data_IF_954794040086
#
_entry.id   IF_954794040086
#
_cell.length_a   1.000
_cell.length_b   1.000
_cell.length_c   1.000
_cell.angle_alpha   90.00
_cell.angle_beta   90.00
_cell.angle_gamma   90.00
#
_symmetry.space_group_name_H-M   'P 1'
#
loop_
_entity.id
_entity.type
_entity.pdbx_description
1 polymer ?
#
# COMPACT_ATOMS: atom_id res chain seq x y z
N UNK A 1 -0.15 -17.68 9.69
CA UNK A 1 1.34 -17.83 10.58
C UNK A 1 0.92 -18.99 11.46
N UNK A 2 2.05 -19.33 11.34
CA UNK A 2 2.88 -20.53 12.56
C UNK A 2 3.16 -19.73 13.71
N UNK A 3 3.54 -18.57 13.66
CA UNK A 3 4.37 -18.31 14.46
C UNK A 3 3.37 -17.07 15.10
N UNK A 4 3.53 -17.47 16.54
CA UNK A 4 2.48 -16.34 17.63
C UNK A 4 2.85 -14.90 17.40
N UNK A 5 1.42 -13.73 17.77
CA UNK A 5 2.06 -12.34 17.69
C UNK A 5 2.68 -12.47 18.70
N UNK A 6 3.37 -11.30 18.93
CA UNK A 6 4.91 -10.71 20.12
C UNK A 6 3.49 -10.60 21.57
N UNK A 7 4.30 -10.94 22.60
CA UNK A 7 3.89 -10.95 23.84
C UNK A 7 2.93 -9.21 23.97
N UNK A 8 3.69 -8.15 23.32
CA UNK A 8 3.24 -6.71 23.92
C UNK A 8 2.31 -6.81 22.87
N UNK A 9 1.61 -7.35 22.37
CA UNK A 9 0.42 -6.94 21.58
C UNK A 9 -0.71 -7.65 22.48
N UNK A 10 -0.33 -8.45 23.00
CA UNK A 10 -1.55 -9.17 24.00
C UNK A 10 -1.89 -8.12 25.34
N UNK A 11 -0.24 -7.16 26.05
CA UNK A 11 -0.68 -6.62 26.94
C UNK A 11 -1.15 -4.97 26.65
N UNK A 12 -0.89 -5.14 24.94
CA UNK A 12 -1.23 -3.94 24.72
C UNK A 12 -2.84 -3.99 24.47
N UNK A 13 -3.30 -4.91 24.38
CA UNK A 13 -5.07 -5.08 24.32
C UNK A 13 -5.42 -5.01 25.90
N UNK A 14 -5.19 -5.54 26.52
CA UNK A 14 -5.10 -5.48 28.15
C UNK A 14 -5.42 -4.63 28.92
N UNK A 15 -4.21 -3.95 28.52
CA UNK A 15 -4.07 -2.61 29.00
C UNK A 15 -5.35 -1.26 28.52
N UNK A 16 -5.15 -1.67 26.99
CA UNK A 16 -6.51 -0.40 26.27
C UNK A 16 -7.72 -1.20 26.83
N UNK A 17 -7.98 -2.65 27.32
CA UNK A 17 -9.44 -2.87 27.71
C UNK A 17 -9.76 -2.82 29.29
N UNK A 18 -9.06 -1.75 30.02
CA UNK A 18 -8.87 -1.77 31.53
C UNK A 18 -8.53 -0.56 31.49
N UNK A 19 -8.04 0.71 30.30
CA UNK A 19 -8.12 1.83 30.55
C UNK A 19 -8.45 2.81 29.67
N UNK A 20 -8.96 2.14 28.83
CA UNK A 20 -9.78 3.31 27.74
C UNK A 20 -10.96 3.66 27.87
N UNK A 21 -11.77 4.69 27.76
CA UNK A 21 -13.15 5.02 28.04
C UNK A 21 -13.93 3.76 26.97
N UNK A 22 -15.30 2.89 27.56
CA UNK A 22 -15.64 2.42 26.82
C UNK A 22 -16.30 2.98 25.64
N UNK A 23 -16.76 4.25 25.62
CA UNK A 23 -17.75 5.17 24.62
C UNK A 23 -16.45 4.83 23.44
N UNK A 24 -15.13 5.53 23.57
CA UNK A 24 -14.37 5.55 22.49
C UNK A 24 -13.79 4.09 22.02
N UNK A 25 -13.93 2.87 22.74
CA UNK A 25 -13.23 1.75 22.50
C UNK A 25 -14.50 1.16 21.89
N UNK A 26 -15.18 1.52 22.29
CA UNK A 26 -16.87 0.87 20.95
C UNK A 26 -17.17 1.61 20.12
N UNK A 27 -17.03 3.17 20.34
CA UNK A 27 -17.36 4.00 19.24
C UNK A 27 -16.58 3.94 17.69
N UNK A 28 -17.05 4.37 16.87
CA UNK A 28 -16.80 4.63 15.80
C UNK A 28 -15.48 5.97 15.91
N UNK A 29 -14.36 5.91 15.15
CA UNK A 29 -13.44 7.03 15.21
C UNK A 29 -14.02 8.51 14.28
N UNK A 30 -13.43 9.07 15.13
CA UNK A 30 -13.80 10.80 14.83
C UNK A 30 -13.09 11.17 12.99
N UNK A 31 -12.72 10.07 12.67
CA UNK A 31 -12.07 10.40 11.07
C UNK A 31 -11.91 9.30 10.28
N UNK A 32 -12.64 9.66 8.82
CA UNK A 32 -12.57 8.24 7.54
C UNK A 32 -10.69 7.65 7.81
N UNK A 33 -10.15 8.49 8.17
CA UNK A 33 -8.77 8.59 8.24
C UNK A 33 -8.28 7.43 8.85
N UNK A 34 -8.88 7.39 10.36
CA UNK A 34 -8.19 6.57 11.59
C UNK A 34 -7.82 7.76 12.68
N UNK A 35 -7.71 7.31 13.75
CA UNK A 35 -6.97 7.70 14.87
C UNK A 35 -5.95 8.80 14.73
N UNK A 36 -5.51 9.94 14.86
CA UNK A 36 -4.43 11.09 14.33
C UNK A 36 -3.28 10.49 15.23
N UNK A 37 -4.00 10.39 16.65
CA UNK A 37 -2.28 9.47 17.29
C UNK A 37 -1.68 8.58 16.96
N UNK A 38 -2.69 7.62 16.29
CA UNK A 38 -2.07 6.01 15.33
C UNK A 38 -1.54 6.92 14.26
N UNK A 39 -1.97 7.42 13.19
CA UNK A 39 -1.35 8.04 12.29
C UNK A 39 -0.36 8.54 12.52
N UNK A 40 0.42 9.73 13.56
CA UNK A 40 1.35 9.98 13.67
C UNK A 40 2.34 9.26 14.37
N UNK A 41 2.06 7.85 15.05
CA UNK A 41 2.97 7.35 15.17
C UNK A 41 3.70 6.11 14.15
N UNK A 42 2.16 5.86 13.60
CA UNK A 42 3.01 5.05 11.66
C UNK A 42 3.68 6.50 10.85
N UNK A 43 3.48 7.73 10.60
CA UNK A 43 4.19 8.11 10.35
C UNK A 43 6.05 8.73 10.79
N UNK A 44 5.90 8.60 12.15
CA UNK A 44 7.13 9.06 12.98
C UNK A 44 7.94 7.70 12.54
N UNK A 45 7.30 6.46 12.59
CA UNK A 45 8.15 5.25 12.66
C UNK A 45 8.84 5.29 11.30
N UNK A 46 7.97 5.53 10.21
CA UNK A 46 8.78 5.56 8.88
C UNK A 46 9.52 6.35 8.79
N UNK A 47 9.09 7.60 9.56
CA UNK A 47 10.64 8.68 9.33
C UNK A 47 11.77 8.23 9.81
N UNK A 48 11.65 7.69 10.78
CA UNK A 48 13.01 7.14 11.53
C UNK A 48 13.55 6.05 10.85
N UNK A 49 13.13 4.97 10.00
CA UNK A 49 13.22 4.21 9.15
C UNK A 49 13.63 4.39 7.79
N UNK A 50 13.47 5.21 7.29
CA UNK A 50 13.84 5.45 6.03
C UNK A 50 14.02 6.70 5.70
N UNK A 51 13.86 8.16 7.26
CA UNK A 51 14.15 9.50 6.66
C UNK A 51 13.70 10.21 5.80
N UNK A 52 12.40 9.54 5.56
CA UNK A 52 10.94 10.27 4.99
C UNK A 52 10.22 11.46 6.01
N UNK A 53 9.51 12.69 5.38
CA UNK A 53 9.19 13.16 6.22
C UNK A 53 7.56 13.59 6.50
N UNK A 54 6.94 12.41 6.28
CA UNK A 54 5.46 12.19 6.73
C UNK A 54 4.90 12.51 8.01
N UNK A 55 3.78 13.07 7.81
CA UNK A 55 2.91 13.35 9.03
C UNK A 55 1.45 12.28 9.21
N UNK A 56 0.98 12.61 9.54
CA UNK A 56 -0.33 11.92 10.25
C UNK A 56 -1.37 12.13 9.51
N UNK A 57 -1.08 13.43 8.60
CA UNK A 57 -1.88 13.48 6.69
C UNK A 57 -1.98 12.84 6.11
N UNK A 58 -1.05 11.95 6.09
CA UNK A 58 0.35 11.12 4.53
C UNK A 58 -0.57 9.86 5.26
N UNK A 59 -1.37 9.37 5.98
CA UNK A 59 -1.66 8.44 6.73
C UNK A 59 -3.11 8.04 6.86
N UNK A 60 -3.64 6.79 6.46
CA UNK A 60 -5.18 6.55 6.16
C UNK A 60 -5.13 4.80 6.87
N UNK A 61 -5.37 4.70 7.85
CA UNK A 61 -5.46 3.44 8.74
C UNK A 61 -6.52 2.92 7.42
N UNK A 62 -6.57 1.08 7.83
CA UNK A 62 -6.58 0.61 6.69
C UNK A 62 -7.55 -0.74 7.35
N UNK A 63 -8.39 -1.70 7.00
CA UNK A 63 -8.95 -2.88 7.26
C UNK A 63 -7.82 -3.78 6.57
N UNK A 64 -6.34 -3.91 7.00
CA UNK A 64 -5.06 -4.68 5.86
C UNK A 64 -4.98 -4.14 4.94
N UNK A 65 -4.09 -4.38 4.49
CA UNK A 65 -3.63 -4.17 2.97
C UNK A 65 -4.55 -4.51 2.12
N UNK A 66 -5.34 -5.76 1.90
CA UNK A 66 -6.36 -5.57 0.71
C UNK A 66 -7.48 -4.55 1.25
N UNK A 67 -7.93 -4.31 2.48
CA UNK A 67 -8.61 -2.87 2.33
C UNK A 67 -8.08 -1.57 1.71
N UNK A 68 -7.18 -1.90 2.00
CA UNK A 68 -6.46 -0.31 1.33
C UNK A 68 -6.32 -0.47 -0.16
N UNK A 69 -5.14 -1.74 -0.65
CA UNK A 69 -5.58 -1.66 -2.32
C UNK A 69 -6.71 -1.61 -2.93
N UNK A 70 -8.17 -1.60 -2.17
CA UNK A 70 -9.81 -1.44 -2.58
C UNK A 70 -9.87 -0.17 -2.20
N UNK A 71 -9.27 0.71 -1.53
CA UNK A 71 -9.39 2.25 -1.37
C UNK A 71 -8.42 2.56 -2.61
N UNK A 72 -7.84 2.23 -2.18
CA UNK A 72 -6.76 3.46 -3.72
C UNK A 72 -7.20 3.03 -5.01
N UNK A 73 -7.71 2.11 -5.51
CA UNK A 73 -7.95 1.56 -6.46
C UNK A 73 -9.11 2.23 -6.97
N UNK A 74 -10.45 2.33 -5.50
CA UNK A 74 -11.47 3.19 -5.99
C UNK A 74 -11.44 4.47 -5.92
N UNK A 75 -10.44 5.21 -5.66
CA UNK A 75 -10.16 6.25 -5.78
C UNK A 75 -9.23 6.69 -7.05
N UNK A 76 -8.01 6.10 -7.74
CA UNK A 76 -7.68 6.47 -8.89
C UNK A 76 -8.72 5.84 -9.85
N UNK A 77 -9.55 4.97 -10.20
CA UNK A 77 -9.93 4.10 -11.42
C UNK A 77 -11.35 4.62 -11.68
N UNK A 78 -11.23 4.84 -12.88
CA UNK A 78 -12.18 5.04 -14.09
C UNK A 78 -12.45 3.55 -15.00
N UNK A 79 -13.66 3.65 -15.28
CA UNK A 79 -13.61 2.45 -15.80
C UNK A 79 -12.87 2.82 -17.43
N UNK A 80 -12.34 1.11 -17.09
CA UNK A 80 -11.47 0.94 -18.67
C UNK A 80 -10.23 1.86 -18.34
N UNK A 81 -9.72 2.23 -16.89
CA UNK A 81 -8.35 2.55 -17.18
C UNK A 81 -7.63 1.08 -16.70
N UNK A 82 -6.34 1.61 -16.98
CA UNK A 82 -5.22 0.13 -16.92
C UNK A 82 -4.41 0.47 -15.73
N UNK A 83 -4.60 -0.94 -15.13
CA UNK A 83 -3.19 -0.93 -14.45
C UNK A 83 -2.61 -2.07 -14.35
N UNK A 84 -1.35 -2.14 -14.22
CA UNK A 84 -0.18 -3.14 -15.03
C UNK A 84 -0.11 -3.92 -13.39
N UNK A 85 0.97 -4.90 -13.50
CA UNK A 85 1.22 -6.02 -12.91
C UNK A 85 2.19 -7.01 -13.42
N UNK A 86 2.87 -7.33 -12.32
CA UNK A 86 4.17 -8.39 -13.14
C UNK A 86 3.98 -9.51 -12.62
N UNK A 87 4.08 -10.79 -13.43
CA UNK A 87 3.66 -11.85 -13.23
C UNK A 87 4.87 -12.73 -12.92
N UNK A 88 4.59 -14.01 -11.88
CA UNK A 88 3.83 -13.93 -10.84
C UNK A 88 3.25 -12.79 -9.74
N UNK A 89 2.09 -12.70 -9.55
CA UNK A 89 1.35 -11.52 -8.25
C UNK A 89 0.57 -12.83 -7.59
N UNK A 90 -0.03 -11.67 -6.72
CA UNK A 90 -1.05 -12.25 -5.56
C UNK A 90 -2.13 -12.05 -6.45
N UNK A 91 -2.95 -12.87 -6.83
CA UNK A 91 -4.06 -13.37 -7.93
C UNK A 91 -5.37 -12.80 -7.54
N UNK A 92 -5.68 -12.00 -6.37
CA UNK A 92 -6.10 -11.14 -5.66
C UNK A 92 -6.90 -9.69 -6.67
N UNK A 93 -5.11 -9.45 -7.26
CA UNK A 93 -4.96 -8.06 -7.42
C UNK A 93 -5.92 -7.88 -8.78
N UNK A 94 -6.02 -9.03 -10.15
CA UNK A 94 -7.28 -9.35 -10.43
C UNK A 94 -8.90 -8.71 -10.44
N UNK A 95 -8.93 -9.19 -9.10
CA UNK A 95 -10.66 -8.48 -8.62
C UNK A 95 -10.73 -7.31 -8.80
N UNK A 96 -10.06 -7.10 -7.09
CA UNK A 96 -9.44 -5.60 -7.19
C UNK A 96 -9.65 -4.59 -8.04
N UNK A 97 -9.06 -4.61 -9.20
CA UNK A 97 -8.95 -3.58 -10.40
C UNK A 97 -10.28 -4.20 -11.20
N UNK A 98 -10.58 -5.17 -11.55
CA UNK A 98 -12.02 -5.38 -11.81
C UNK A 98 -13.69 -5.18 -10.95
N UNK A 99 -13.54 -4.77 -10.19
CA UNK A 99 -14.19 -4.76 -9.06
C UNK A 99 -14.98 -2.94 -8.91
N UNK A 100 -13.75 -2.15 -9.71
CA UNK A 100 -13.50 -0.50 -10.31
C UNK A 100 -13.55 -0.59 -12.12
N UNK A 101 -14.25 -1.59 -12.66
CA UNK A 101 -14.27 -1.51 -14.19
C UNK A 101 -13.32 -1.26 -14.64
N UNK A 102 -11.84 -1.62 -14.02
CA UNK A 102 -10.64 -1.48 -14.23
C UNK A 102 -9.88 -2.41 -15.07
N UNK A 103 -8.68 -2.66 -16.27
CA UNK A 103 -8.02 -3.49 -16.84
C UNK A 103 -7.45 -3.70 -16.15
N UNK A 104 -6.56 -4.99 -15.76
CA UNK A 104 -5.51 -5.97 -15.05
C UNK A 104 -4.20 -6.33 -16.88
N UNK A 105 -3.36 -5.20 -16.49
CA UNK A 105 -2.50 -5.83 -17.35
C UNK A 105 -1.56 -6.39 -17.18
N UNK A 106 -0.92 -7.46 -17.67
CA UNK A 106 0.44 -8.41 -17.30
C UNK A 106 1.60 -8.14 -17.80
N UNK A 107 2.37 -8.17 -16.98
CA UNK A 107 4.10 -8.41 -17.40
C UNK A 107 4.63 -9.78 -17.33
N UNK A 108 4.71 -10.06 -18.31
CA UNK A 108 5.18 -11.76 -18.59
C UNK A 108 6.40 -12.02 -17.73
N UNK A 109 6.86 -12.96 -16.95
CA UNK A 109 7.28 -13.41 -16.16
C UNK A 109 9.54 -13.05 -16.86
N UNK A 110 10.37 -13.09 -15.66
CA UNK A 110 11.20 -13.69 -15.98
C UNK A 110 11.62 -14.79 -14.76
N UNK A 111 11.54 -15.61 -15.75
CA UNK A 111 11.66 -16.92 -14.99
C UNK A 111 12.81 -17.64 -14.48
N UNK A 112 14.29 -16.68 -15.04
CA UNK A 112 15.63 -16.93 -14.04
C UNK A 112 15.52 -16.10 -12.82
N UNK A 113 15.11 -14.72 -13.00
CA UNK A 113 15.58 -13.88 -11.63
C UNK A 113 13.99 -13.12 -10.91
N UNK A 114 12.98 -13.13 -11.59
CA UNK A 114 11.56 -12.96 -11.06
C UNK A 114 11.63 -11.04 -11.37
N UNK A 115 12.80 -10.27 -11.81
CA UNK A 115 12.92 -8.99 -11.73
C UNK A 115 11.91 -8.80 -12.75
N UNK A 116 10.82 -7.57 -12.65
CA UNK A 116 10.47 -6.79 -13.72
C UNK A 116 11.22 -6.77 -15.00
N UNK A 117 10.18 -7.17 -16.34
CA UNK A 117 10.71 -6.76 -17.49
C UNK A 117 10.31 -5.84 -18.20
N UNK A 118 11.44 -4.67 -17.90
CA UNK A 118 11.41 -3.53 -18.53
C UNK A 118 10.99 -2.83 -19.75
N UNK A 119 11.70 -3.72 -20.86
CA UNK A 119 11.01 -3.44 -22.39
C UNK A 119 9.44 -3.74 -22.58
N UNK A 120 9.46 -4.71 -21.73
CA UNK A 120 7.63 -5.32 -22.32
C UNK A 120 6.73 -4.86 -21.35
N UNK A 121 7.29 -3.98 -19.55
CA UNK A 121 6.62 -2.83 -19.41
C UNK A 121 6.25 -1.57 -19.90
N UNK A 122 8.25 -1.09 -20.36
CA UNK A 122 7.61 0.43 -20.89
C UNK A 122 6.55 0.05 -22.60
N UNK A 123 6.42 -1.33 -22.91
CA UNK A 123 5.71 -1.01 -24.42
C UNK A 123 4.43 -0.79 -23.62
N UNK A 124 3.97 -1.72 -22.79
CA UNK A 124 2.61 -1.93 -22.56
C UNK A 124 2.01 -1.21 -22.05
N UNK A 125 2.69 -0.12 -21.14
CA UNK A 125 2.16 1.49 -20.77
C UNK A 125 1.32 2.02 -21.98
N UNK A 126 0.07 2.84 -22.05
CA UNK A 126 -0.91 3.32 -22.48
C UNK A 126 -1.03 4.85 -21.81
N UNK A 127 -2.30 5.45 -22.72
CA UNK A 127 -2.70 6.63 -21.92
C UNK A 127 -3.90 6.13 -21.08
N UNK A 128 -4.10 4.90 -21.04
CA UNK A 128 -5.10 4.52 -19.95
C UNK A 128 -4.67 4.20 -19.21
N UNK A 129 -2.66 3.98 -18.71
CA UNK A 129 -2.89 2.95 -17.87
C UNK A 129 -2.60 4.66 -16.57
N UNK A 130 -3.12 4.03 -15.33
CA UNK A 130 -3.18 5.10 -14.39
C UNK A 130 -2.34 4.32 -13.16
N UNK A 131 -2.26 2.40 -13.25
CA UNK A 131 -1.54 2.51 -11.66
C UNK A 131 -0.72 1.43 -12.23
N UNK A 132 0.54 1.61 -11.58
CA UNK A 132 1.42 -0.20 -11.60
C UNK A 132 1.30 -0.31 -10.38
N UNK A 133 1.59 -1.86 -9.91
CA UNK A 133 1.37 -2.26 -8.68
C UNK A 133 1.96 -3.11 -8.49
N UNK A 134 3.15 -2.95 -7.75
CA UNK A 134 4.50 -3.67 -7.26
C UNK A 134 4.32 -4.35 -6.10
N UNK A 135 4.68 -5.65 -5.59
CA UNK A 135 4.70 -6.33 -4.81
C UNK A 135 6.04 -6.79 -4.25
N UNK A 136 6.85 -5.85 -3.44
CA UNK A 136 8.14 -6.61 -3.21
C UNK A 136 9.08 -6.18 -1.40
N UNK A 137 8.96 -7.15 -0.82
CA UNK A 137 9.56 -8.94 -1.23
C UNK A 137 8.08 -9.26 -1.83
N UNK A 138 7.92 -10.19 -3.41
CA UNK A 138 6.91 -10.62 -3.66
C UNK A 138 6.26 -11.80 -3.54
N UNK A 139 4.94 -11.77 -3.20
CA UNK A 139 4.08 -12.81 -3.19
C UNK A 139 3.10 -13.34 -4.70
N UNK A 140 4.33 -14.62 -5.27
CA UNK A 140 4.32 -15.98 -4.00
C UNK A 140 6.17 -15.93 -4.68
N UNK A 141 6.98 -15.27 -5.25
CA UNK A 141 8.33 -15.59 -5.84
C UNK A 141 9.38 -15.70 -4.50
N UNK A 142 9.08 -14.84 -3.46
CA UNK A 142 10.11 -14.62 -2.87
C UNK A 142 11.24 -13.46 -2.84
N UNK A 143 11.20 -12.66 -3.77
CA UNK A 143 12.20 -12.14 -4.83
C UNK A 143 11.95 -10.52 -4.21
N UNK A 144 12.83 -10.08 -3.92
CA UNK A 144 12.89 -8.55 -3.25
C UNK A 144 13.08 -7.83 -4.90
N UNK A 145 12.73 -7.10 -5.13
CA UNK A 145 13.22 -6.45 -6.50
C UNK A 145 14.30 -4.97 -6.38
N UNK A 146 15.78 -5.42 -7.03
CA UNK A 146 16.65 -4.56 -7.10
C UNK A 146 16.52 -2.71 -6.94
N UNK A 147 17.37 -2.20 -6.12
CA UNK A 147 17.74 -0.96 -6.14
C UNK A 147 17.48 -0.25 -7.75
N UNK A 148 18.38 -0.53 -8.50
CA UNK A 148 18.14 -0.53 -10.45
C UNK A 148 16.89 -0.56 -10.83
N UNK A 149 16.28 -1.97 -10.47
CA UNK A 149 15.18 -2.72 -11.35
C UNK A 149 14.30 -1.32 -11.02
N UNK A 150 14.29 -0.58 -9.32
CA UNK A 150 13.02 0.12 -9.18
C UNK A 150 13.37 1.12 -9.73
N UNK A 151 14.56 2.15 -9.93
CA UNK A 151 15.15 3.32 -10.97
C UNK A 151 15.00 3.09 -11.87
N UNK A 152 15.20 1.86 -12.75
CA UNK A 152 14.52 1.76 -13.85
C UNK A 152 13.38 2.17 -14.21
N UNK A 153 12.48 1.15 -13.39
CA UNK A 153 11.03 1.23 -12.98
C UNK A 153 10.28 2.15 -13.49
N UNK A 154 10.79 3.53 -12.31
CA UNK A 154 10.65 5.23 -11.98
C UNK A 154 11.00 5.80 -13.19
N UNK A 155 11.79 5.68 -13.28
CA UNK A 155 12.40 6.45 -15.18
C UNK A 155 11.67 5.99 -16.58
N UNK A 156 11.20 4.63 -16.43
CA UNK A 156 9.99 4.63 -17.36
C UNK A 156 8.68 5.17 -17.19
N UNK A 157 8.05 5.03 -16.11
CA UNK A 157 7.06 5.87 -15.97
C UNK A 157 6.90 6.93 -15.71
N UNK A 158 8.05 7.95 -15.38
CA UNK A 158 8.55 9.17 -15.25
C UNK A 158 8.44 9.78 -17.05
N UNK A 159 8.63 9.18 -18.14
CA UNK A 159 8.89 8.89 -19.46
C UNK A 159 7.61 8.97 -19.85
N UNK A 160 7.01 7.91 -19.64
CA UNK A 160 5.86 7.72 -20.02
C UNK A 160 4.42 8.87 -19.90
N UNK A 161 4.61 9.15 -18.24
CA UNK A 161 3.57 10.56 -18.21
C UNK A 161 3.80 11.89 -18.56
N UNK A 162 5.18 12.09 -19.11
CA UNK A 162 5.55 12.94 -19.94
C UNK A 162 5.06 13.19 -21.12
N UNK A 163 5.55 11.58 -21.93
CA UNK A 163 4.92 11.31 -23.08
C UNK A 163 3.13 11.42 -23.43
N UNK A 164 2.41 11.11 -22.27
CA UNK A 164 1.41 10.83 -22.26
C UNK A 164 0.20 12.31 -21.79
N UNK A 165 0.99 13.11 -20.77
CA UNK A 165 0.34 13.95 -20.22
C UNK A 165 -0.53 13.16 -19.09
N UNK A 166 -0.46 12.11 -18.62
CA UNK A 166 -0.90 11.74 -17.71
C UNK A 166 -0.50 11.11 -16.91
N UNK A 167 -0.60 11.34 -15.40
CA UNK A 167 -0.36 11.26 -14.19
C UNK A 167 -0.41 9.60 -14.28
N UNK A 168 0.66 8.68 -13.64
CA UNK A 168 0.73 7.04 -13.24
C UNK A 168 1.18 6.81 -11.94
N UNK A 169 0.67 5.98 -11.05
CA UNK A 169 0.61 5.71 -10.11
C UNK A 169 1.28 5.07 -9.63
N UNK A 170 2.76 4.35 -8.84
CA UNK A 170 2.90 3.31 -8.10
C UNK A 170 2.00 2.91 -7.07
N UNK A 171 1.78 1.91 -6.97
CA UNK A 171 1.30 1.34 -5.86
C UNK A 171 1.97 -0.22 -4.94
N UNK A 172 2.55 0.61 -4.51
CA UNK A 172 3.83 -0.21 -3.47
C UNK A 172 2.98 -1.48 -2.38
N UNK A 173 2.96 -2.41 -2.73
CA UNK A 173 2.10 -3.45 -1.95
C UNK A 173 3.31 -4.43 -1.03
N UNK A 174 3.03 -3.21 0.46
CA UNK A 174 4.76 -3.96 1.16
C UNK A 174 4.07 -4.60 2.39
N UNK A 175 3.35 -5.76 2.30
CA UNK A 175 3.32 -6.68 3.73
C UNK A 175 4.35 -7.84 3.94
N UNK A 176 5.18 -7.57 3.24
CA UNK A 176 6.50 -8.74 3.46
C UNK A 176 7.62 -7.97 3.72
N UNK A 177 7.27 -6.68 4.17
CA UNK A 177 8.84 -5.95 3.80
C UNK A 177 9.96 -6.42 5.21
N UNK A 178 9.23 -6.73 6.35
CA UNK A 178 10.14 -7.20 7.27
C UNK A 178 10.55 -8.64 7.19
N UNK A 179 10.32 -9.52 6.08
CA UNK A 179 10.64 -11.14 5.50
C UNK A 179 11.58 -10.79 4.65
N UNK A 180 11.91 -10.04 4.93
CA UNK A 180 13.68 -10.29 4.17
C UNK A 180 14.61 -10.76 4.30
N UNK A 181 15.37 -11.43 4.03
CA UNK A 181 16.53 -12.78 4.78
C UNK A 181 17.95 -12.25 4.42
N UNK A 182 18.90 -13.03 5.18
CA UNK A 182 20.23 -12.65 4.34
C UNK A 182 20.68 -11.19 4.41
N UNK A 183 20.18 -10.61 5.14
CA UNK A 183 20.50 -9.06 4.70
C UNK A 183 20.58 -8.03 3.59
N UNK A 184 19.65 -8.65 2.75
CA UNK A 184 18.74 -8.21 1.46
C UNK A 184 18.28 -6.70 2.05
N UNK A 185 18.28 -5.50 1.55
CA UNK A 185 17.35 -4.44 1.92
C UNK A 185 16.29 -3.96 0.92
N UNK A 186 15.38 -4.15 1.41
CA UNK A 186 14.28 -3.81 0.72
C UNK A 186 14.08 -2.26 0.31
N UNK A 187 14.24 -1.75 -1.36
CA UNK A 187 14.06 -0.45 -1.15
C UNK A 187 12.63 0.15 -0.92
N UNK A 188 12.48 1.41 -0.27
CA UNK A 188 11.46 1.86 0.14
C UNK A 188 11.28 2.62 -1.00
N UNK A 189 10.11 2.30 -1.57
CA UNK A 189 10.04 2.92 -3.30
C UNK A 189 9.43 4.70 -3.10
N UNK A 190 8.86 5.00 -2.35
CA UNK A 190 8.18 6.70 -2.44
C UNK A 190 9.94 7.27 -2.93
N UNK A 191 11.11 6.86 -2.36
CA UNK A 191 12.34 7.70 -2.70
C UNK A 191 12.73 8.00 -3.73
N UNK A 192 12.05 6.80 -4.99
CA UNK A 192 12.27 6.65 -6.08
C UNK A 192 11.92 7.20 -7.53
N UNK A 193 10.25 7.32 -6.77
CA UNK A 193 8.87 8.02 -7.43
C UNK A 193 8.47 8.64 -6.53
N UNK A 194 8.19 10.17 -7.13
CA UNK A 194 6.74 11.04 -6.54
C UNK A 194 5.60 10.50 -6.43
N UNK A 195 4.84 9.64 -7.56
CA UNK A 195 3.67 9.21 -7.77
C UNK A 195 3.06 7.59 -7.07
N UNK A 196 4.26 7.74 -5.85
CA UNK A 196 4.02 6.51 -4.87
C UNK A 196 2.54 6.38 -3.74
N UNK A 197 2.22 5.27 -3.86
CA UNK A 197 1.21 5.07 -2.63
C UNK A 197 1.96 3.84 -2.05
N UNK A 198 2.37 3.70 -0.88
CA UNK A 198 2.54 2.38 -0.19
C UNK A 198 0.80 1.94 0.41
N UNK A 199 0.83 0.96 0.52
CA UNK A 199 -0.20 -0.62 1.14
C UNK A 199 0.63 -0.83 1.81
N UNK A 200 0.66 -0.84 3.31
CA UNK A 200 0.87 -2.06 4.20
C UNK A 200 0.07 -2.99 5.27
N UNK A 201 0.31 -3.96 5.60
CA UNK A 201 -0.49 -4.84 6.74
C UNK A 201 0.34 -4.92 8.02
N UNK A 202 -0.11 -5.24 9.04
CA UNK A 202 0.66 -6.02 9.80
C UNK A 202 0.05 -7.70 10.01
N UNK A 203 -0.20 -7.86 8.85
CA UNK A 203 -0.63 -9.53 8.95
C UNK A 203 0.62 -10.12 9.17
N UNK A 204 1.86 -10.09 8.68
CA UNK A 204 2.82 -10.62 8.41
C UNK A 204 3.76 -10.17 9.76
N UNK A 205 4.12 -8.64 9.71
CA UNK A 205 5.34 -8.52 10.48
C UNK A 205 5.09 -8.79 11.94
N UNK A 206 3.64 -8.56 12.27
CA UNK A 206 3.50 -8.48 13.63
C UNK A 206 2.35 -10.36 14.15
N UNK A 207 2.15 -10.66 13.23
CA UNK A 207 1.45 -12.01 13.08
C UNK A 207 -0.10 -11.82 13.16
N UNK A 208 -0.51 -10.85 12.89
CA UNK A 208 -1.63 -10.71 13.10
C UNK A 208 -2.77 -10.10 11.54
N UNK A 209 -2.92 -11.69 11.27
CA UNK A 209 -3.64 -11.72 9.41
C UNK A 209 -5.00 -11.63 10.10
N UNK A 210 -5.51 -11.74 11.13
CA UNK A 210 -6.66 -11.57 11.79
C UNK A 210 -7.53 -11.05 12.13
N UNK A 211 -6.80 -9.61 12.88
CA UNK A 211 -6.76 -7.94 13.25
C UNK A 211 -7.54 -7.16 11.90
N UNK A 212 -7.09 -7.56 11.16
CA UNK A 212 -7.17 -6.50 9.47
C UNK A 212 -6.71 -5.58 9.47
N UNK A 213 -5.78 -5.25 10.28
CA UNK A 213 -5.02 -3.89 10.72
C UNK A 213 -4.10 -3.59 9.73
N UNK A 214 -3.66 -2.63 9.06
CA UNK A 214 -2.85 -1.76 8.24
C UNK A 214 -2.91 -0.22 7.87
N UNK A 215 -2.10 0.38 6.74
CA UNK A 215 -2.66 1.74 6.59
C UNK A 215 -2.21 1.67 4.81
N UNK A 216 -2.43 3.34 4.41
CA UNK A 216 -1.96 3.62 3.31
C UNK A 216 -1.10 4.79 3.45
N UNK A 217 -0.46 5.25 2.99
CA UNK A 217 0.82 6.33 2.71
C UNK A 217 0.39 6.64 1.54
N UNK A 218 -0.07 8.36 1.59
CA UNK A 218 0.06 9.09 0.12
C UNK A 218 1.19 10.32 1.00
N UNK A 219 1.97 9.77 -0.40
CA UNK A 219 2.71 11.20 -0.09
C UNK A 219 2.73 12.71 -0.21
N UNK A 220 3.16 13.53 0.02
CA UNK A 220 2.58 15.25 -0.52
C UNK A 220 3.54 15.42 -2.11
N UNK A 221 4.30 14.80 -2.60
CA UNK A 221 4.70 14.83 -3.69
C UNK A 221 3.79 14.10 -4.56
N UNK A 222 3.35 13.22 -4.26
CA UNK A 222 2.05 12.76 -5.33
C UNK A 222 1.55 13.53 -5.91
N UNK A 223 1.29 13.52 -7.18
CA UNK A 223 0.41 14.05 -7.81
C UNK A 223 -1.20 14.17 -7.29
N UNK A 224 -1.80 15.45 -7.20
CA UNK A 224 -3.00 15.89 -6.62
C UNK A 224 -3.21 15.11 -5.45
N UNK A 225 -2.29 15.32 -4.65
CA UNK A 225 -2.18 14.39 -3.13
C UNK A 225 -3.30 14.86 -2.18
N UNK A 226 -3.64 15.93 -2.42
CA UNK A 226 -4.81 16.47 -1.15
C UNK A 226 -5.95 15.76 -1.67
N UNK A 227 -6.39 16.24 -2.73
CA UNK A 227 -7.76 15.34 -3.48
C UNK A 227 -7.26 13.93 -3.64
N UNK A 228 -6.35 13.39 -3.48
CA UNK A 228 -6.47 11.83 -3.75
C UNK A 228 -6.48 11.33 -1.84
N UNK A 229 -5.99 11.81 -0.88
CA UNK A 229 -5.60 11.96 0.81
C UNK A 229 -7.44 11.84 1.03
N UNK A 230 -7.83 12.89 0.40
CA UNK A 230 -9.92 13.36 0.51
C UNK A 230 -10.57 11.91 -0.11
N UNK A 231 -10.46 11.88 -1.12
CA UNK A 231 -11.08 10.27 -2.25
C UNK A 231 -10.36 9.00 -1.09
N UNK A 232 -9.46 8.81 -1.18
CA UNK A 232 -9.22 7.67 -0.24
C UNK A 232 -10.04 7.84 1.50
N UNK A 233 -10.00 8.42 1.74
CA UNK A 233 -10.97 8.64 3.33
C UNK A 233 -12.16 8.66 3.14
N UNK A 234 -12.77 9.48 1.98
CA UNK A 234 -14.33 8.77 1.22
C UNK A 234 -14.75 7.41 1.00
N UNK A 235 -13.31 6.63 0.15
CA UNK A 235 -13.48 5.39 -0.35
C UNK A 235 -13.37 4.35 0.99
N UNK A 236 -13.11 4.55 1.95
CA UNK A 236 -13.17 3.87 3.09
C UNK A 236 -14.50 3.94 3.50
N UNK A 237 -14.69 4.81 3.69
CA UNK A 237 -16.30 5.08 4.51
C UNK A 237 -17.27 4.08 3.55
N UNK A 238 -17.47 4.59 2.31
CA UNK A 238 -18.31 4.49 1.05
C UNK A 238 -18.07 2.71 0.52
N UNK A 239 -16.98 2.22 0.70
CA UNK A 239 -16.86 0.96 0.49
C UNK A 239 -17.68 -0.24 1.96
N UNK A 240 -18.09 0.78 3.11
CA UNK A 240 -18.16 -0.25 4.46
C UNK A 240 -17.30 -0.26 5.44
N UNK A 241 -16.27 0.02 5.14
CA UNK A 241 -15.27 -0.30 6.16
C UNK A 241 -14.95 0.58 7.20
N UNK A 242 -15.63 2.05 7.03
CA UNK A 242 -16.10 3.06 7.89
C UNK A 242 -14.60 3.57 8.52
N UNK A 243 -13.62 3.00 8.84
CA UNK A 243 -12.46 2.80 8.96
C UNK A 243 -11.52 1.20 9.70
N UNK A 244 -10.70 1.25 9.86
CA UNK A 244 -9.97 0.12 10.68
C UNK A 244 -10.87 0.24 12.31
N UNK A 245 -11.38 -0.76 12.90
CA UNK A 245 -11.87 -0.88 14.28
C UNK A 245 -11.13 -0.46 15.41
N UNK A 246 -11.75 0.44 16.59
CA UNK A 246 -10.57 1.01 17.09
C UNK A 246 -9.62 0.06 17.84
N UNK A 247 -10.08 -1.36 18.34
CA UNK A 247 -9.30 -2.03 19.15
C UNK A 247 -7.99 -2.80 18.17
N UNK A 248 -8.18 -2.29 17.05
CA UNK A 248 -7.17 -3.10 16.68
C UNK A 248 -6.20 -1.45 15.79
N UNK A 249 -6.81 -0.27 16.03
CA UNK A 249 -5.89 0.80 15.94
C UNK A 249 -5.37 1.26 17.20
N UNK A 250 -5.76 1.00 18.26
CA UNK A 250 -5.21 1.61 19.26
C UNK A 250 -4.15 0.74 20.16
#
# INVERSE_FOLDING_TARGET
PNVPAPEAVKKAIIDLLNEEDPVVLHGYTNSNAGYEDVRQAVAESLNERFGTSFSSRNITMTVGAAGGLNVILKALLNPGDEVITFVPYFGEYRSYVNNYDGVLVEISPDTETFQPKLDEFEQKITPKTRAVIVNTPNNPTGVVYSEDTIRKLAAVMDKKQKEFGTDIYLISDEPYRELAYDGVEVPYLTKYYDNTIVGYSYSKSLSLPGERIGYLVIPDEAADSENLISAANVATRILGFVNAPTLQQK
#
